data_IF_121565411859
#
_entry.id   IF_121565411859
#
_cell.length_a   1.000
_cell.length_b   1.000
_cell.length_c   1.000
_cell.angle_alpha   90.00
_cell.angle_beta   90.00
_cell.angle_gamma   90.00
#
_symmetry.space_group_name_H-M   'P 1'
#
loop_
_entity.id
_entity.type
_entity.pdbx_description
1 polymer ?
#
# COMPACT_ATOMS: atom_id res chain seq x y z
N UNK A 1 -16.04 3.09 4.98
CA UNK A 1 -14.31 3.30 5.72
C UNK A 1 -13.22 2.70 4.73
N UNK A 2 -12.99 1.92 4.19
CA UNK A 2 -12.31 1.25 3.41
C UNK A 2 -12.21 1.55 2.10
N UNK A 3 -13.36 2.18 2.00
CA UNK A 3 -12.98 2.97 0.24
C UNK A 3 -12.79 4.12 -0.13
N UNK A 4 -12.87 4.90 1.30
CA UNK A 4 -11.91 6.39 1.88
C UNK A 4 -10.64 6.40 2.04
N UNK A 5 -10.51 5.58 2.57
CA UNK A 5 -9.43 4.86 3.00
C UNK A 5 -8.34 4.59 1.77
N UNK A 6 -8.28 4.03 1.07
CA UNK A 6 -7.78 3.33 -0.73
C UNK A 6 -8.00 4.70 -1.43
N UNK A 7 -9.23 5.16 -1.19
CA UNK A 7 -9.03 6.94 -2.01
C UNK A 7 -8.05 7.80 -1.68
N UNK A 8 -8.18 7.92 -0.52
CA UNK A 8 -6.90 8.97 -0.15
C UNK A 8 -5.33 8.66 0.01
N UNK A 9 -5.56 7.35 0.03
CA UNK A 9 -4.47 6.71 0.26
C UNK A 9 -3.85 6.97 -1.87
N UNK A 10 -4.66 6.38 -2.62
CA UNK A 10 -4.84 6.16 -3.87
C UNK A 10 -3.95 8.23 -4.49
N UNK A 11 -5.32 9.05 -3.87
CA UNK A 11 -5.09 10.45 -4.25
C UNK A 11 -3.62 10.92 -3.70
N UNK A 12 -2.79 10.58 -3.02
CA UNK A 12 -1.75 10.76 -2.38
C UNK A 12 -0.46 10.71 -3.32
N UNK A 13 -0.72 8.87 -3.58
CA UNK A 13 0.24 8.61 -4.33
C UNK A 13 0.30 8.88 -5.66
N UNK A 14 -0.93 9.02 -6.25
CA UNK A 14 -1.20 9.79 -7.66
C UNK A 14 -0.56 11.47 -7.80
N UNK A 15 -0.33 12.35 -6.39
CA UNK A 15 0.08 13.60 -6.83
C UNK A 15 1.62 13.19 -6.41
N UNK A 16 2.11 12.63 -5.66
CA UNK A 16 3.33 12.24 -5.80
C UNK A 16 4.13 11.78 -7.47
N UNK A 17 3.28 10.89 -7.94
CA UNK A 17 3.36 10.21 -9.45
C UNK A 17 3.44 11.75 -9.78
N UNK A 18 2.67 12.36 -10.57
CA UNK A 18 2.29 13.78 -11.24
C UNK A 18 3.75 14.79 -10.71
N UNK A 19 4.18 14.89 -9.55
CA UNK A 19 5.05 15.84 -9.21
C UNK A 19 6.42 14.83 -9.81
N UNK A 20 6.29 13.95 -9.59
CA UNK A 20 7.68 13.22 -9.92
C UNK A 20 8.05 12.93 -11.48
N UNK A 21 6.41 12.98 -12.39
CA UNK A 21 6.83 12.91 -13.70
C UNK A 21 6.85 14.30 -14.38
N UNK A 22 7.08 15.52 -13.87
CA UNK A 22 7.10 16.99 -13.99
C UNK A 22 8.54 16.81 -13.67
N UNK A 23 9.39 16.37 -12.85
CA UNK A 23 10.66 16.61 -12.39
C UNK A 23 11.58 15.78 -13.44
N UNK A 24 10.83 14.70 -13.73
CA UNK A 24 11.49 13.68 -15.09
C UNK A 24 11.35 15.08 -16.55
N UNK A 25 10.37 15.66 -16.40
CA UNK A 25 10.22 16.10 -17.90
C UNK A 25 10.88 17.45 -17.82
N UNK A 26 10.74 18.35 -17.27
CA UNK A 26 11.23 19.76 -16.98
C UNK A 26 12.67 19.62 -15.71
N UNK A 27 13.75 20.14 -16.46
CA UNK A 27 15.01 20.20 -15.58
C UNK A 27 15.06 21.42 -14.90
N UNK A 28 14.25 22.48 -15.24
CA UNK A 28 13.63 23.76 -14.21
C UNK A 28 12.83 23.41 -12.89
N UNK A 29 12.32 22.85 -13.35
CA UNK A 29 10.85 22.22 -11.85
C UNK A 29 11.68 22.16 -10.31
N UNK A 30 11.05 23.24 -9.66
CA UNK A 30 11.67 23.71 -8.46
C UNK A 30 10.75 22.95 -7.44
N UNK A 31 9.96 22.27 -7.82
CA UNK A 31 9.60 21.60 -6.36
C UNK A 31 10.18 19.60 -5.74
N UNK A 32 11.89 20.01 -6.59
CA UNK A 32 12.63 18.63 -5.94
C UNK A 32 12.18 18.25 -4.34
N UNK A 33 12.40 19.86 -3.48
CA UNK A 33 12.14 19.49 -2.76
C UNK A 33 11.02 19.21 -1.53
N UNK A 34 9.42 19.56 -2.71
CA UNK A 34 8.87 18.94 -2.06
C UNK A 34 8.86 17.33 -2.22
N UNK A 35 9.17 16.94 -3.24
CA UNK A 35 9.54 15.31 -2.96
C UNK A 35 10.37 14.26 -2.37
N UNK A 36 11.40 15.56 -1.99
CA UNK A 36 12.67 14.60 -0.65
C UNK A 36 11.44 14.75 0.41
N UNK A 37 10.89 15.81 0.71
CA UNK A 37 10.08 15.57 2.09
C UNK A 37 9.02 14.42 2.00
N UNK A 38 8.27 14.15 0.90
CA UNK A 38 7.58 13.02 0.21
C UNK A 38 8.44 11.50 0.51
N UNK A 39 9.50 11.65 0.56
CA UNK A 39 10.23 10.40 0.48
C UNK A 39 9.56 9.05 1.30
N UNK A 40 9.38 9.64 2.56
CA UNK A 40 9.23 8.83 3.94
C UNK A 40 7.60 8.43 4.02
N UNK A 41 6.76 9.31 3.09
CA UNK A 41 5.21 9.23 2.47
C UNK A 41 5.35 8.24 2.09
N UNK A 42 6.18 8.71 0.61
CA UNK A 42 6.24 7.58 -0.48
C UNK A 42 5.97 6.15 0.06
N UNK A 43 7.23 5.76 1.17
CA UNK A 43 7.68 4.30 1.45
C UNK A 43 6.45 3.82 2.09
N UNK A 44 5.91 4.73 3.21
CA UNK A 44 4.50 3.89 3.68
C UNK A 44 3.43 3.84 2.71
N UNK A 45 3.40 4.00 1.92
CA UNK A 45 2.11 3.94 1.20
C UNK A 45 2.75 3.03 0.38
N UNK A 46 3.48 2.90 0.08
CA UNK A 46 3.69 1.28 -0.96
C UNK A 46 4.02 0.24 -0.02
N UNK A 47 4.22 0.46 1.45
CA UNK A 47 4.37 -0.38 2.30
C UNK A 47 2.84 -1.25 2.60
N UNK A 48 2.14 -0.14 2.69
CA UNK A 48 0.90 0.46 3.09
C UNK A 48 0.08 -1.03 1.57
N UNK A 49 0.41 -0.30 0.74
CA UNK A 49 0.25 -1.32 -0.97
C UNK A 49 0.87 -2.86 -0.57
N UNK A 50 1.82 -3.14 0.40
CA UNK A 50 2.36 -4.35 0.36
C UNK A 50 3.00 -4.84 -1.01
N UNK A 51 4.16 -3.80 -1.90
CA UNK A 51 4.33 -3.41 -2.76
C UNK A 51 6.16 -2.97 -2.21
N UNK A 52 6.60 -4.44 -2.48
CA UNK A 52 8.53 -4.62 -1.87
C UNK A 52 9.17 -3.72 -2.79
N UNK A 53 10.03 -3.18 -2.01
CA UNK A 53 11.17 -2.64 -2.71
C UNK A 53 12.14 -3.13 -3.86
N UNK A 54 12.55 -2.65 -4.82
CA UNK A 54 13.60 -3.50 -5.82
C UNK A 54 15.21 -3.00 -5.54
N UNK A 55 16.09 -3.91 -5.11
CA UNK A 55 17.15 -3.69 -4.78
C UNK A 55 17.97 -3.69 -6.14
N UNK A 56 18.84 -2.67 -6.65
CA UNK A 56 19.63 -3.07 -7.61
C UNK A 56 21.25 -2.96 -7.57
N UNK A 57 22.29 -3.60 -7.98
CA UNK A 57 23.38 -3.34 -7.67
C UNK A 57 24.01 -2.03 -8.65
N UNK A 58 24.20 -1.43 -7.38
CA UNK A 58 24.80 -0.22 -7.51
C UNK A 58 26.61 -0.17 -7.88
N UNK A 59 27.45 0.31 -9.05
CA UNK A 59 28.53 0.66 -9.19
C UNK A 59 28.83 1.50 -8.21
N UNK A 60 29.99 2.11 -7.19
CA UNK A 60 30.90 3.39 -7.12
C UNK A 60 31.85 2.96 -7.67
N UNK A 61 33.01 4.46 -7.90
CA UNK A 61 33.88 4.38 -8.33
C UNK A 61 34.57 5.28 -6.83
N UNK A 62 35.58 3.84 -6.29
CA UNK A 62 36.48 4.66 -5.02
C UNK A 62 37.97 4.94 -5.49
N UNK A 63 38.60 5.87 -4.87
CA UNK A 63 39.98 6.46 -5.06
C UNK A 63 40.49 4.85 -5.59
N UNK A 64 41.43 5.72 -6.26
CA UNK A 64 42.65 4.40 -6.71
C UNK A 64 42.02 3.30 -7.97
N UNK A 65 41.18 3.82 -8.43
CA UNK A 65 40.43 3.09 -9.89
C UNK A 65 39.68 1.78 -9.33
N UNK A 66 39.31 1.35 -8.28
CA UNK A 66 39.07 0.56 -7.69
C UNK A 66 37.24 0.42 -8.01
N UNK A 67 36.55 -0.03 -8.01
CA UNK A 67 34.91 -0.32 -8.55
C UNK A 67 34.34 -1.17 -7.07
N UNK A 68 33.60 -0.56 -6.29
CA UNK A 68 32.55 -1.05 -5.32
C UNK A 68 31.71 -1.41 -5.79
N UNK A 69 30.88 -2.27 -5.53
CA UNK A 69 29.41 -2.62 -6.08
C UNK A 69 28.88 -2.87 -4.78
N UNK A 70 27.60 -2.14 -4.68
CA UNK A 70 26.64 -2.65 -3.85
C UNK A 70 25.37 -2.53 -3.65
N UNK A 71 24.42 -2.88 -2.91
CA UNK A 71 22.94 -3.34 -3.26
C UNK A 71 22.48 -1.59 -2.64
N UNK A 72 22.07 -1.34 -3.91
CA UNK A 72 21.16 0.38 -3.69
C UNK A 72 19.58 0.01 -3.56
N UNK A 73 18.39 0.49 -2.63
CA UNK A 73 17.56 0.27 -2.60
C UNK A 73 16.68 1.20 -3.52
N UNK A 74 16.21 1.31 -4.57
CA UNK A 74 15.78 2.00 -5.69
C UNK A 74 14.65 2.79 -4.54
N UNK A 75 13.97 2.91 -3.45
CA UNK A 75 12.95 4.03 -2.88
C UNK A 75 14.14 4.62 -1.83
N UNK A 76 15.08 4.14 -1.46
CA UNK A 76 16.28 5.04 -1.20
C UNK A 76 16.76 6.23 -2.33
N UNK A 77 16.94 5.64 -3.50
CA UNK A 77 17.59 6.80 -4.22
C UNK A 77 15.85 8.10 -5.18
N UNK A 78 15.50 8.30 -3.75
CA UNK A 78 13.89 8.80 -4.98
C UNK A 78 14.31 9.92 -4.20
N UNK A 79 13.99 11.35 -4.81
CA UNK A 79 13.91 11.12 -6.04
C UNK A 79 15.20 11.03 -7.06
N UNK A 80 15.03 10.22 -7.94
CA UNK A 80 16.30 10.14 -8.83
C UNK A 80 16.20 10.30 -10.37
N UNK A 81 16.54 11.48 -10.92
CA UNK A 81 16.53 11.23 -12.73
C UNK A 81 17.43 10.37 -13.27
N UNK A 82 18.23 9.59 -12.51
CA UNK A 82 18.89 7.92 -13.46
C UNK A 82 17.58 7.46 -14.40
N UNK A 83 18.07 7.23 -15.54
CA UNK A 83 16.78 6.30 -16.95
C UNK A 83 15.88 4.99 -15.97
N UNK A 84 17.49 4.35 -15.05
CA UNK A 84 17.20 2.70 -14.88
C UNK A 84 16.61 3.26 -13.29
N UNK A 85 17.05 3.93 -12.64
CA UNK A 85 16.41 4.12 -11.10
C UNK A 85 14.94 4.90 -10.97
N UNK A 86 14.72 5.94 -12.36
CA UNK A 86 13.35 6.77 -12.57
C UNK A 86 12.59 5.23 -12.87
N UNK A 87 12.86 4.77 -14.14
CA UNK A 87 12.22 4.00 -14.42
C UNK A 87 11.73 2.71 -13.76
N UNK A 88 12.04 2.48 -12.50
CA UNK A 88 11.72 1.43 -11.92
C UNK A 88 11.00 2.00 -10.22
N UNK A 89 11.23 3.10 -9.97
CA UNK A 89 10.72 4.02 -9.39
C UNK A 89 9.22 4.42 -9.65
N UNK A 90 9.36 4.88 -10.68
CA UNK A 90 7.47 4.44 -11.39
C UNK A 90 6.94 3.08 -11.72
N UNK A 91 7.54 2.01 -11.80
CA UNK A 91 6.93 1.13 -11.71
C UNK A 91 6.44 0.38 -10.36
N UNK A 92 7.43 1.41 -9.23
CA UNK A 92 6.45 0.54 -8.04
C UNK A 92 5.02 1.49 -7.96
N UNK A 93 5.73 2.77 -7.94
CA UNK A 93 4.66 3.70 -8.00
C UNK A 93 3.07 3.19 -8.67
N UNK A 94 3.22 2.89 -9.87
CA UNK A 94 2.09 2.43 -10.65
C UNK A 94 1.79 0.87 -10.09
N UNK A 95 2.45 -0.19 -9.46
CA UNK A 95 2.14 -1.20 -8.50
C UNK A 95 1.16 -0.52 -7.24
N UNK A 96 1.84 0.32 -6.73
CA UNK A 96 1.08 0.45 -5.83
C UNK A 96 -0.23 1.38 -5.86
N UNK A 97 -0.27 2.69 -7.18
CA UNK A 97 -1.71 2.28 -7.48
C UNK A 97 -2.93 1.70 -7.75
N UNK A 98 -2.19 0.77 -8.70
CA UNK A 98 -3.13 -0.75 -8.89
C UNK A 98 -3.42 -1.06 -8.15
N UNK A 99 -2.81 -1.51 -6.68
CA UNK A 99 -3.83 -2.33 -5.83
C UNK A 99 -4.60 -1.44 -4.72
N UNK A 100 -4.54 -0.32 -4.84
CA UNK A 100 -5.75 0.76 -4.16
C UNK A 100 -6.78 1.15 -5.07
N UNK A 101 -6.30 0.92 -6.31
CA UNK A 101 -7.28 0.70 -7.37
C UNK A 101 -8.58 -0.20 -7.38
N UNK A 102 -7.62 -1.22 -7.11
CA UNK A 102 -8.01 -2.80 -7.06
C UNK A 102 -9.03 -2.70 -5.61
N UNK A 103 -8.08 -2.69 -4.34
CA UNK A 103 -9.07 -2.31 -3.18
C UNK A 103 -10.19 -1.39 -3.32
N UNK A 104 -10.24 -0.11 -3.95
CA UNK A 104 -11.66 0.66 -4.26
C UNK A 104 -12.51 -0.31 -5.46
N UNK A 105 -12.12 -1.10 -6.06
CA UNK A 105 -13.07 -1.81 -6.65
C UNK A 105 -13.43 -2.84 -5.89
N UNK A 106 -12.90 -3.52 -5.16
CA UNK A 106 -13.44 -4.69 -4.17
C UNK A 106 -14.18 -4.21 -2.95
N UNK A 107 -14.56 -2.77 -2.49
CA UNK A 107 -15.28 -2.10 -1.97
C UNK A 107 -16.61 -2.30 -2.38
N UNK A 108 -16.83 -1.93 -3.71
CA UNK A 108 -18.29 -2.21 -4.26
C UNK A 108 -18.61 -3.69 -4.51
N UNK A 109 -17.92 -4.82 -4.03
CA UNK A 109 -18.26 -5.64 -4.68
C UNK A 109 -19.08 -6.51 -3.55
N UNK A 110 -20.08 -6.93 -3.41
CA UNK A 110 -21.52 -7.14 -2.40
C UNK A 110 -20.90 -8.82 -1.79
N UNK A 111 -20.27 -9.84 -2.71
CA UNK A 111 -19.40 -10.50 -2.16
C UNK A 111 -18.11 -10.19 -1.35
N UNK A 112 -17.36 -9.35 -1.10
CA UNK A 112 -16.16 -8.56 -0.15
C UNK A 112 -17.04 -8.63 1.37
N UNK A 113 -18.41 -8.03 0.97
CA UNK A 113 -19.13 -7.67 1.92
C UNK A 113 -19.67 -8.53 3.26
N UNK A 114 -20.44 -9.72 2.36
CA UNK A 114 -20.78 -10.65 2.93
C UNK A 114 -19.45 -11.38 3.75
N UNK A 115 -18.75 -11.60 2.76
CA UNK A 115 -17.45 -12.18 3.86
C UNK A 115 -16.99 -11.45 4.69
N UNK A 116 -16.54 -10.07 4.76
CA UNK A 116 -16.48 -8.93 6.19
C UNK A 116 -17.66 -9.67 6.91
N UNK A 117 -19.30 -9.63 6.55
CA UNK A 117 -19.87 -9.85 7.98
C UNK A 117 -20.30 -11.03 8.02
N UNK A 118 -19.75 -12.33 7.63
CA UNK A 118 -19.21 -13.28 8.41
C UNK A 118 -18.44 -13.60 8.85
N UNK A 119 -16.99 -13.04 8.86
CA UNK A 119 -15.93 -13.53 9.68
C UNK A 119 -15.83 -12.00 10.79
N UNK A 120 -16.72 -10.85 10.46
CA UNK A 120 -16.61 -9.62 11.34
C UNK A 120 -16.26 -10.15 13.30
N UNK A 121 -17.02 -11.23 13.77
CA UNK A 121 -16.67 -11.48 14.92
C UNK A 121 -15.77 -11.77 15.30
N UNK A 122 -14.93 -12.64 14.39
CA UNK A 122 -13.22 -12.89 14.17
C UNK A 122 -12.22 -12.04 14.39
N UNK A 123 -12.74 -10.87 13.21
CA UNK A 123 -11.84 -9.82 13.14
C UNK A 123 -11.83 -8.87 14.22
N UNK A 124 -13.09 -8.26 14.65
CA UNK A 124 -13.28 -7.74 15.76
C UNK A 124 -12.53 -8.07 17.18
N UNK A 125 -12.48 -9.50 17.30
CA UNK A 125 -11.70 -10.30 18.37
C UNK A 125 -9.99 -9.91 18.19
N UNK A 126 -9.67 -10.26 16.77
CA UNK A 126 -8.40 -10.07 16.43
C UNK A 126 -7.88 -8.45 17.05
N UNK A 127 -8.22 -7.59 16.90
CA UNK A 127 -8.74 -6.44 16.64
C UNK A 127 -8.53 -5.79 18.36
N UNK A 128 -9.36 -6.34 19.00
CA UNK A 128 -9.03 -6.36 20.32
C UNK A 128 -7.77 -7.24 21.41
N UNK A 129 -6.94 -7.42 20.49
CA UNK A 129 -5.96 -8.41 20.80
C UNK A 129 -6.58 -9.79 21.33
N UNK A 130 -7.73 -10.62 21.24
CA UNK A 130 -8.37 -11.80 21.80
C UNK A 130 -7.64 -13.10 20.29
N UNK A 131 -7.05 -13.82 21.39
CA UNK A 131 -6.79 -14.93 20.42
C UNK A 131 -7.54 -15.42 19.72
N UNK A 132 -7.98 -15.77 18.67
CA UNK A 132 -9.55 -16.24 17.73
C UNK A 132 -9.54 -17.53 17.63
N UNK A 133 -8.38 -18.24 18.48
CA UNK A 133 -8.86 -19.92 18.50
C UNK A 133 -9.14 -20.21 19.95
N UNK A 134 -9.36 -19.28 20.42
CA UNK A 134 -9.95 -19.35 22.15
C UNK A 134 -11.19 -19.46 22.11
N UNK A 135 -11.72 -20.62 23.22
CA UNK A 135 -12.86 -21.72 22.87
C UNK A 135 -14.28 -20.10 23.20
N UNK A 136 -14.15 -18.71 23.42
CA UNK A 136 -14.71 -18.33 23.73
C UNK A 136 -15.16 -17.25 22.74
N UNK A 137 -13.90 -17.11 22.00
CA UNK A 137 -14.23 -16.28 20.55
C UNK A 137 -15.45 -17.36 19.47
N UNK A 138 -14.82 -18.61 19.27
CA UNK A 138 -15.93 -19.92 18.65
C UNK A 138 -17.22 -19.79 19.05
N UNK A 139 -17.55 -19.46 20.44
CA UNK A 139 -19.22 -19.60 21.14
C UNK A 139 -19.49 -18.30 20.61
N UNK A 140 -18.84 -16.77 20.62
CA UNK A 140 -19.17 -15.95 19.83
C UNK A 140 -19.61 -15.71 18.47
N UNK A 141 -18.92 -16.52 17.84
CA UNK A 141 -19.22 -16.66 16.38
C UNK A 141 -20.43 -16.99 16.49
N UNK A 142 -20.25 -18.33 16.76
CA UNK A 142 -21.33 -19.17 16.79
C UNK A 142 -23.08 -18.36 17.34
N UNK A 143 -22.54 -18.23 18.71
CA UNK A 143 -24.06 -17.00 18.65
C UNK A 143 -24.34 -15.69 17.44
N UNK A 144 -22.90 -14.78 16.74
CA UNK A 144 -23.21 -14.66 15.79
C UNK A 144 -24.01 -15.29 14.38
N UNK A 145 -23.47 -16.37 13.92
CA UNK A 145 -24.58 -16.77 12.95
C UNK A 145 -25.61 -17.20 13.19
N UNK A 146 -26.46 -17.80 14.50
CA UNK A 146 -27.66 -17.48 15.16
C UNK A 146 -28.53 -16.40 14.61
N UNK A 147 -28.03 -15.44 15.48
CA UNK A 147 -28.45 -13.85 15.42
C UNK A 147 -28.86 -13.37 13.88
N UNK A 148 -27.57 -13.66 12.99
CA UNK A 148 -27.70 -13.83 11.87
C UNK A 148 -28.87 -14.08 10.67
N UNK A 149 -29.24 -15.65 11.36
CA UNK A 149 -29.90 -16.43 10.80
C UNK A 149 -31.53 -15.92 10.86
N UNK A 150 -31.77 -15.28 12.33
CA UNK A 150 -32.96 -14.83 12.85
C UNK A 150 -33.23 -13.84 12.55
N UNK A 151 -32.11 -12.73 12.51
CA UNK A 151 -32.57 -11.49 11.41
C UNK A 151 -32.87 -11.63 10.23
N UNK A 152 -32.08 -12.48 9.09
CA UNK A 152 -32.77 -12.50 7.75
C UNK A 152 -34.21 -13.10 7.80
N UNK A 153 -34.48 -13.98 8.60
CA UNK A 153 -35.98 -15.04 8.90
C UNK A 153 -36.94 -13.66 9.16
N UNK A 154 -36.44 -12.91 9.61
CA UNK A 154 -37.31 -12.12 10.32
C UNK A 154 -37.55 -10.59 9.54
N UNK A 155 -37.08 -10.49 8.30
CA UNK A 155 -36.75 -9.49 7.75
C UNK A 155 -37.56 -10.25 6.26
N UNK A 156 -38.04 -11.44 6.13
CA UNK A 156 -38.79 -11.79 5.07
C UNK A 156 -40.03 -12.15 4.83
#
# INVERSE_FOLDING_TARGET
FFFVDSWNKYSKLDTILDNYMKLLNDPQFDEKEWLLQSHERLKDLLKSAKVEDIVIRAERNVAYGNIEVYNASVLESFPSRQPRVSFLTLKLIHAGLGVYKDRMRNSFNPLYWINSIIFFPRTLFSYLGMDSDKLATKILQGIWWIALTIGVALFK
#
